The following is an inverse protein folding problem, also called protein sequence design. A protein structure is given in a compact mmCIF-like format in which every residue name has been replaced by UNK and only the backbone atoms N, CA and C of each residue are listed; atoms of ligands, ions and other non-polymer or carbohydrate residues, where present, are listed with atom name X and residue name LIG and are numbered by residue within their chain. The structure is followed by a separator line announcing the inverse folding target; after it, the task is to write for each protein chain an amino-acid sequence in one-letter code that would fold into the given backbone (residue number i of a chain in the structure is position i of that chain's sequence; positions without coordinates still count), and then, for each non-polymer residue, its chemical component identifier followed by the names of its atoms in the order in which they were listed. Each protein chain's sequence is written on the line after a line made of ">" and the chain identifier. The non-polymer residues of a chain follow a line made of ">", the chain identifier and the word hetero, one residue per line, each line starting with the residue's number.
data_IF_421414247928
#
_entry.id   IF_421414247928
#
_cell.length_a   1.000
_cell.length_b   1.000
_cell.length_c   1.000
_cell.angle_alpha   90.00
_cell.angle_beta   90.00
_cell.angle_gamma   90.00
#
_symmetry.space_group_name_H-M   'P 1'
#
loop_
_entity.id
_entity.type
_entity.pdbx_description
1 polymer ?
#
# COMPACT_ATOMS: atom_id res chain seq x y z
N UNK A 1 4.40 9.91 -3.85
CA UNK A 1 4.45 8.91 -2.99
C UNK A 1 6.02 9.26 -2.56
N UNK A 2 6.80 9.65 -3.16
CA UNK A 2 8.57 9.59 -2.98
C UNK A 2 8.95 10.25 -2.00
N UNK A 3 8.13 11.62 -1.93
CA UNK A 3 8.00 12.28 -0.54
C UNK A 3 7.81 12.07 1.25
N UNK A 4 6.74 10.99 1.17
CA UNK A 4 6.10 10.14 1.96
C UNK A 4 6.93 9.02 2.62
N UNK A 5 7.62 8.40 2.09
CA UNK A 5 8.74 7.68 2.35
C UNK A 5 10.17 8.04 2.52
N UNK A 6 10.83 7.74 3.73
CA UNK A 6 12.01 7.56 3.83
C UNK A 6 13.19 6.70 2.82
N UNK A 7 14.44 7.21 2.73
CA UNK A 7 15.00 6.02 2.15
C UNK A 7 15.28 4.87 2.59
N UNK A 8 15.37 3.96 3.98
CA UNK A 8 14.94 3.22 4.40
C UNK A 8 13.52 2.61 5.27
N UNK A 9 12.88 3.64 5.25
CA UNK A 9 11.20 3.56 5.49
C UNK A 9 10.57 2.49 4.77
N UNK A 10 9.58 2.23 5.89
CA UNK A 10 8.49 1.18 5.65
C UNK A 10 7.30 2.20 5.19
N UNK A 11 6.47 2.24 4.70
CA UNK A 11 5.33 2.73 4.90
C UNK A 11 3.88 1.48 5.16
N UNK A 12 3.17 1.30 6.31
CA UNK A 12 2.09 0.27 5.94
C UNK A 12 0.74 1.32 5.67
N UNK A 13 0.07 0.81 4.43
CA UNK A 13 -1.47 1.31 4.07
C UNK A 13 -2.43 0.15 4.23
N UNK A 14 -2.99 0.81 5.09
CA UNK A 14 -4.63 0.32 4.88
C UNK A 14 -5.41 0.97 4.00
N UNK A 15 -6.50 0.43 2.88
CA UNK A 15 -6.70 0.60 2.19
C UNK A 15 -7.93 -0.30 1.35
N UNK A 16 -9.01 0.81 1.25
CA UNK A 16 -10.61 0.37 1.12
C UNK A 16 -10.60 0.94 -0.55
N UNK A 17 -11.10 0.43 -1.43
CA UNK A 17 -11.69 0.57 -2.74
C UNK A 17 -13.00 1.45 -2.52
N UNK A 18 -12.98 2.55 -2.64
CA UNK A 18 -14.27 3.56 -2.40
C UNK A 18 -14.29 4.06 -4.29
N UNK A 19 -13.86 4.06 -5.09
CA UNK A 19 -13.60 4.84 -6.36
C UNK A 19 -13.37 3.87 -7.30
N UNK A 20 -12.85 3.13 -8.63
CA UNK A 20 -12.46 2.44 -9.14
C UNK A 20 -11.40 3.78 -10.19
N UNK A 21 -12.15 4.42 -10.11
CA UNK A 21 -10.81 5.64 -11.08
C UNK A 21 -9.98 5.96 -9.92
N UNK A 22 -10.30 6.27 -8.73
CA UNK A 22 -9.19 7.06 -7.69
C UNK A 22 -8.52 5.54 -7.20
N UNK A 23 -8.93 4.26 -7.66
CA UNK A 23 -8.12 3.37 -7.14
C UNK A 23 -6.83 3.44 -8.08
N UNK A 24 -7.39 3.54 -9.69
CA UNK A 24 -6.20 2.92 -11.12
C UNK A 24 -5.68 4.30 -10.57
N UNK A 25 -5.38 6.00 -10.52
CA UNK A 25 -4.96 6.91 -10.34
C UNK A 25 -4.13 6.62 -9.45
N UNK A 26 -4.37 6.49 -8.14
CA UNK A 26 -3.61 6.25 -6.86
C UNK A 26 -2.33 5.03 -7.38
N UNK A 27 -2.75 4.22 -8.02
CA UNK A 27 -1.80 3.41 -8.20
C UNK A 27 -0.37 3.74 -9.45
N UNK A 28 -1.21 4.13 -10.06
CA UNK A 28 -0.08 4.78 -11.20
C UNK A 28 0.82 6.01 -10.55
N UNK A 29 0.57 6.33 -9.82
CA UNK A 29 0.92 7.76 -8.64
C UNK A 29 2.29 6.79 -8.16
N UNK A 30 2.19 5.49 -7.62
CA UNK A 30 2.97 4.74 -7.21
C UNK A 30 4.33 4.30 -7.95
N UNK A 31 4.48 4.28 -8.65
CA UNK A 31 5.50 4.08 -9.41
C UNK A 31 7.09 3.95 -8.99
N UNK A 32 7.59 4.95 -8.29
CA UNK A 32 8.45 4.95 -7.62
C UNK A 32 8.87 3.80 -5.81
N UNK A 33 7.75 3.48 -5.78
CA UNK A 33 7.52 2.25 -4.60
C UNK A 33 7.64 1.19 -4.81
N UNK A 34 7.90 0.10 -4.27
CA UNK A 34 7.68 -1.24 -4.36
C UNK A 34 6.68 -1.19 -3.36
N UNK A 35 5.66 -2.33 -3.76
CA UNK A 35 4.37 -2.57 -2.95
C UNK A 35 4.42 -4.41 -2.37
N UNK A 36 3.52 -4.32 -1.72
CA UNK A 36 3.70 -6.02 -1.07
C UNK A 36 2.44 -5.70 -0.60
N UNK A 37 1.16 -6.40 -0.71
CA UNK A 37 -0.18 -6.59 -0.16
C UNK A 37 0.24 -7.95 1.04
N UNK A 38 0.14 -7.82 2.21
CA UNK A 38 -0.33 -8.43 3.23
C UNK A 38 -1.42 -9.71 3.18
N UNK A 39 -0.76 -10.90 3.40
CA UNK A 39 -1.83 -11.86 3.25
C UNK A 39 -2.79 -11.39 4.33
N UNK A 40 -3.96 -11.72 4.17
CA UNK A 40 -5.37 -11.27 4.89
C UNK A 40 -5.25 -11.98 6.51
N UNK A 41 -4.90 -13.35 5.99
CA UNK A 41 -4.30 -14.09 7.40
C UNK A 41 -3.77 -13.84 8.38
N UNK A 42 -2.64 -12.58 8.50
CA UNK A 42 -1.89 -11.91 8.77
C UNK A 42 -2.49 -10.98 10.39
N UNK A 43 -3.55 -10.30 9.37
CA UNK A 43 -4.35 -9.57 9.49
C UNK A 43 -5.01 -9.65 11.43
N UNK A 44 -5.43 -9.10 11.91
CA UNK A 44 -6.18 -8.75 13.42
C UNK A 44 -7.22 -9.65 12.90
N UNK A 45 -8.10 -10.84 13.72
CA UNK A 45 -9.03 -11.09 12.95
C UNK A 45 -10.56 -10.63 12.98
N UNK A 46 -10.63 -9.93 14.07
CA UNK A 46 -11.79 -9.02 14.36
C UNK A 46 -11.64 -8.11 13.61
N UNK A 47 -10.54 -7.66 13.01
CA UNK A 47 -10.42 -6.02 12.24
C UNK A 47 -10.10 -6.37 10.49
N UNK A 48 -9.82 -7.70 10.67
CA UNK A 48 -9.57 -7.91 8.74
C UNK A 48 -11.00 -7.98 8.01
N UNK A 49 -11.41 -7.31 7.64
CA UNK A 49 -12.66 -7.06 6.85
C UNK A 49 -12.53 -7.29 5.25
N UNK A 50 -12.91 -7.84 5.00
CA UNK A 50 -12.75 -8.03 3.38
C UNK A 50 -12.53 -7.50 2.49
N UNK A 51 -13.44 -6.04 2.93
CA UNK A 51 -13.14 -4.84 1.30
C UNK A 51 -12.03 -4.48 1.85
N UNK A 52 -11.11 -4.75 2.92
CA UNK A 52 -9.68 -3.96 3.40
C UNK A 52 -8.60 -4.55 3.10
N UNK A 53 -7.94 -3.64 2.22
CA UNK A 53 -6.39 -4.54 2.29
C UNK A 53 -5.32 -3.51 3.12
N UNK A 54 -4.34 -4.31 3.54
CA UNK A 54 -3.04 -3.52 3.61
C UNK A 54 -1.92 -3.99 3.01
N UNK A 55 -1.08 -2.95 2.55
CA UNK A 55 -0.18 -2.74 2.07
C UNK A 55 1.20 -2.36 2.82
N UNK A 56 2.51 -3.02 2.22
CA UNK A 56 3.71 -2.44 2.80
C UNK A 56 4.26 -1.83 1.66
N UNK A 57 4.92 -0.76 1.72
CA UNK A 57 5.08 0.26 0.53
C UNK A 57 7.06 0.52 1.30
N UNK A 58 7.66 0.90 0.24
CA UNK A 58 9.09 1.20 0.22
C UNK A 58 9.64 1.94 -1.00
N UNK A 59 10.79 2.37 -0.78
CA UNK A 59 11.52 2.83 -1.96
C UNK A 59 11.87 2.21 -2.46
N UNK A 60 11.70 2.24 -3.97
CA UNK A 60 12.72 1.81 -4.87
C UNK A 60 14.06 2.18 -4.57
N UNK A 61 15.14 1.19 -4.93
CA UNK A 61 16.70 1.48 -4.56
C UNK A 61 16.99 2.17 -6.26
N UNK A 62 17.37 3.66 -6.09
CA UNK A 62 17.70 4.27 -7.07
C UNK A 62 19.42 3.55 -7.87
N UNK A 63 19.32 2.98 -8.58
CA UNK A 63 20.77 2.39 -9.11
C UNK A 63 21.50 3.73 -9.03
#
# INVERSE_FOLDING_TARGET
>A
MEALVSKDGVMLLGYQVRSLEAHKKFWEMCDEVWISRIPHDHLHPEYAYEEIDVFLLWKKKKQ
#
